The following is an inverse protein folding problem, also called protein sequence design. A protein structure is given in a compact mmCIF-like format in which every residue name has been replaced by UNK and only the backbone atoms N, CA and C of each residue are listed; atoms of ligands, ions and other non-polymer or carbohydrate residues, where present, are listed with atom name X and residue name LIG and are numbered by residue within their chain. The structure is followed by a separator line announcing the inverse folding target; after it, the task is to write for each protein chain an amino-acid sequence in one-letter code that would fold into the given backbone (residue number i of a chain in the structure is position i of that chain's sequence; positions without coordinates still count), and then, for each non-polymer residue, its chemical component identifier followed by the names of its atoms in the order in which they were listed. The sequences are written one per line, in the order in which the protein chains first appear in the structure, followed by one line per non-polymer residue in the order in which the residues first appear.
data_IF_547274650570
#
_entry.id   IF_547274650570
#
_cell.length_a   1.000
_cell.length_b   1.000
_cell.length_c   1.000
_cell.angle_alpha   90.00
_cell.angle_beta   90.00
_cell.angle_gamma   90.00
#
_symmetry.space_group_name_H-M   'P 1'
#
loop_
_entity.id
_entity.type
_entity.pdbx_description
1 polymer ?
#
# COMPACT_ATOMS: atom_id res chain seq x y z
N UNK A 1 27.11 74.09 36.58
CA UNK A 1 25.82 73.51 37.25
C UNK A 1 24.30 73.69 36.18
N UNK A 2 23.69 72.57 35.98
CA UNK A 2 22.24 71.96 35.33
C UNK A 2 22.39 72.19 33.70
N UNK A 3 22.57 71.00 33.30
CA UNK A 3 21.33 70.33 33.02
C UNK A 3 19.79 70.37 32.22
N UNK A 4 19.97 70.29 30.69
CA UNK A 4 18.75 70.33 29.92
C UNK A 4 18.81 69.05 29.43
N UNK A 5 17.46 68.88 29.57
CA UNK A 5 17.04 66.90 29.49
C UNK A 5 16.67 66.57 28.17
N UNK A 6 16.82 65.41 28.46
CA UNK A 6 16.30 64.31 27.33
C UNK A 6 14.93 63.97 26.93
N UNK A 7 14.24 64.14 25.55
CA UNK A 7 13.52 63.24 24.88
C UNK A 7 13.44 62.17 23.84
N UNK A 8 14.63 61.66 23.86
CA UNK A 8 14.57 59.91 22.71
C UNK A 8 13.60 59.25 23.16
N UNK A 9 12.30 59.32 22.56
CA UNK A 9 11.19 58.54 22.56
C UNK A 9 11.23 57.20 21.56
N UNK A 10 11.25 56.46 22.33
CA UNK A 10 11.56 54.89 21.85
C UNK A 10 10.47 54.28 20.20
N UNK A 11 11.11 54.53 19.09
CA UNK A 11 10.60 53.57 17.64
C UNK A 11 10.71 52.40 18.39
N UNK A 12 9.97 51.76 19.29
CA UNK A 12 9.42 50.44 19.17
C UNK A 12 9.32 49.74 17.55
N UNK A 13 10.12 48.76 17.71
CA UNK A 13 9.96 47.41 16.35
C UNK A 13 8.63 46.85 16.99
N UNK A 14 7.75 47.47 15.96
CA UNK A 14 6.13 46.58 15.77
C UNK A 14 5.83 45.77 14.51
N UNK A 15 6.70 46.14 13.46
CA UNK A 15 6.69 46.02 12.57
C UNK A 15 6.68 44.33 11.57
N UNK A 16 7.80 43.56 12.17
CA UNK A 16 7.75 41.91 12.02
C UNK A 16 6.51 41.06 12.59
N UNK A 17 6.54 41.11 13.91
CA UNK A 17 5.52 40.33 14.29
C UNK A 17 4.23 40.20 14.11
N UNK A 18 3.56 41.42 13.61
CA UNK A 18 2.71 41.79 13.35
C UNK A 18 2.03 40.85 11.96
N UNK A 19 3.04 41.24 10.70
CA UNK A 19 2.79 40.46 9.54
C UNK A 19 2.64 39.00 9.54
N UNK A 20 3.48 38.03 10.54
CA UNK A 20 3.83 36.62 10.83
C UNK A 20 1.96 36.23 11.11
N UNK A 21 1.88 37.16 12.09
CA UNK A 21 0.40 36.88 12.65
C UNK A 21 -0.40 36.92 11.68
N UNK A 22 -1.10 38.23 11.00
CA UNK A 22 -1.51 38.14 9.92
C UNK A 22 -1.77 37.10 8.45
N UNK A 23 -0.22 36.73 8.40
CA UNK A 23 -0.30 35.63 7.27
C UNK A 23 -0.58 34.75 7.83
N UNK A 24 -0.21 34.00 9.21
CA UNK A 24 -0.71 32.83 10.26
C UNK A 24 -2.79 32.96 9.91
N UNK A 25 -2.92 33.93 10.13
CA UNK A 25 -4.54 34.00 9.98
C UNK A 25 -5.16 33.82 8.44
N UNK A 26 -4.42 34.52 7.49
CA UNK A 26 -5.23 34.08 5.90
C UNK A 26 -4.87 32.67 5.60
N UNK A 27 -3.69 32.15 5.79
CA UNK A 27 -3.28 30.61 5.82
C UNK A 27 -4.65 29.77 6.72
N UNK A 28 -4.90 30.24 7.56
CA UNK A 28 -5.93 29.60 8.47
C UNK A 28 -7.27 29.56 7.92
N UNK A 29 -7.99 30.74 7.28
CA UNK A 29 -9.09 30.82 6.85
C UNK A 29 -9.18 30.00 5.45
N UNK A 30 -8.38 30.35 4.65
CA UNK A 30 -8.02 29.26 3.41
C UNK A 30 -8.29 28.14 3.48
N UNK A 31 -7.30 27.34 4.86
CA UNK A 31 -7.47 26.15 5.43
C UNK A 31 -9.41 25.70 5.78
N UNK A 32 -10.03 26.24 6.46
CA UNK A 32 -11.10 26.36 6.79
C UNK A 32 -12.10 26.77 5.86
N UNK A 33 -12.22 27.54 4.56
CA UNK A 33 -12.84 27.60 3.63
C UNK A 33 -12.87 26.47 2.85
N UNK A 34 -11.39 25.84 2.38
CA UNK A 34 -11.53 24.81 2.00
C UNK A 34 -11.81 23.40 2.65
N UNK A 35 -11.87 23.09 4.01
CA UNK A 35 -12.82 21.94 4.51
C UNK A 35 -14.13 21.87 4.49
N UNK A 36 -15.03 23.66 4.44
CA UNK A 36 -15.67 23.68 4.36
C UNK A 36 -15.88 23.41 3.09
N UNK A 37 -15.82 23.34 1.85
CA UNK A 37 -16.19 23.75 0.72
C UNK A 37 -15.89 21.91 0.72
N UNK A 38 -15.09 21.22 1.04
CA UNK A 38 -15.27 20.00 1.16
C UNK A 38 -16.37 19.11 1.89
N UNK A 39 -16.75 19.56 3.16
CA UNK A 39 -18.01 19.30 3.55
C UNK A 39 -19.13 19.23 2.92
N UNK A 40 -19.48 20.48 2.23
CA UNK A 40 -20.71 20.82 1.70
C UNK A 40 -20.54 19.88 0.35
N UNK A 41 -19.65 19.23 -0.30
CA UNK A 41 -19.48 18.63 -1.16
C UNK A 41 -19.67 17.11 -0.58
N UNK A 42 -19.53 16.75 0.49
CA UNK A 42 -19.56 15.32 1.21
C UNK A 42 -21.29 15.80 1.34
N UNK A 43 -21.40 16.02 2.08
CA UNK A 43 -23.06 16.52 2.11
C UNK A 43 -24.35 16.09 0.65
N UNK A 44 -23.59 17.28 -0.24
CA UNK A 44 -24.56 16.92 -1.38
C UNK A 44 -24.42 15.25 -1.86
N UNK A 45 -23.68 14.66 -1.54
CA UNK A 45 -23.38 13.03 -2.37
C UNK A 45 -24.93 12.32 -1.97
N UNK A 46 -24.92 11.43 -2.53
CA UNK A 46 -26.09 10.00 -2.24
C UNK A 46 -25.96 9.48 -0.98
N UNK A 47 -26.45 9.00 -0.56
CA UNK A 47 -26.59 8.72 0.62
C UNK A 47 -26.18 7.16 0.70
N UNK A 48 -25.06 6.37 -0.19
CA UNK A 48 -24.20 5.46 -0.48
C UNK A 48 -22.89 5.85 -0.28
N UNK A 49 -22.79 6.99 -1.45
CA UNK A 49 -21.50 7.68 -1.41
C UNK A 49 -21.01 7.93 -0.41
N UNK A 50 -22.09 8.82 0.52
CA UNK A 50 -21.72 9.48 1.91
C UNK A 50 -20.86 8.05 2.74
N UNK A 51 -21.82 7.28 3.02
CA UNK A 51 -21.38 6.47 3.77
C UNK A 51 -19.95 5.37 3.26
N UNK A 52 -19.94 5.08 2.00
CA UNK A 52 -18.44 5.04 1.60
C UNK A 52 -17.35 5.49 1.86
N UNK A 53 -17.13 7.01 2.08
CA UNK A 53 -16.45 8.23 2.06
C UNK A 53 -16.16 7.76 4.04
N UNK A 54 -17.39 7.98 4.34
CA UNK A 54 -16.89 7.69 5.96
C UNK A 54 -16.52 6.43 6.11
N UNK A 55 -16.22 5.35 5.52
CA UNK A 55 -15.86 4.19 6.18
C UNK A 55 -14.75 3.88 5.48
N UNK A 56 -13.96 5.13 4.25
CA UNK A 56 -12.70 4.81 3.99
C UNK A 56 -12.20 5.79 4.92
N UNK A 57 -12.87 7.19 5.07
CA UNK A 57 -12.11 8.04 6.26
C UNK A 57 -11.86 7.37 7.53
N UNK A 58 -12.36 6.28 8.24
CA UNK A 58 -12.25 6.08 9.16
C UNK A 58 -11.13 4.66 9.09
N UNK A 59 -11.40 4.16 8.27
CA UNK A 59 -9.82 3.00 7.65
C UNK A 59 -9.02 3.65 7.24
N UNK A 60 -8.58 5.07 7.10
CA UNK A 60 -7.18 5.35 6.88
C UNK A 60 -6.74 6.11 8.04
N UNK A 61 -7.63 6.56 9.14
CA UNK A 61 -7.04 6.91 10.13
C UNK A 61 -7.08 5.86 11.26
N UNK A 62 -7.29 4.60 11.29
CA UNK A 62 -7.08 3.46 11.48
C UNK A 62 -5.73 2.90 10.91
N UNK A 63 -5.67 3.42 10.35
CA UNK A 63 -4.27 2.54 9.17
C UNK A 63 -2.97 3.63 9.40
N UNK A 64 -3.10 4.93 9.76
CA UNK A 64 -2.29 6.11 9.98
C UNK A 64 -1.78 6.16 11.44
N UNK A 65 -2.81 5.48 12.07
CA UNK A 65 -1.95 5.57 13.65
C UNK A 65 -1.13 3.69 13.69
N UNK A 66 -0.97 3.33 12.55
CA UNK A 66 -0.10 2.08 12.99
C UNK A 66 1.06 2.60 12.01
N UNK A 67 2.04 1.81 12.51
CA UNK A 67 3.53 1.54 11.27
C UNK A 67 3.65 1.26 10.38
N UNK A 68 4.07 1.92 8.81
CA UNK A 68 3.72 1.38 8.11
C UNK A 68 3.72 0.29 7.55
N UNK A 69 4.89 -1.29 8.15
CA UNK A 69 4.80 -2.44 7.75
C UNK A 69 3.70 -2.93 8.24
N UNK A 70 2.90 -2.76 9.47
CA UNK A 70 1.55 -3.03 10.36
C UNK A 70 0.88 -3.11 9.13
N UNK A 71 0.50 -1.58 8.98
CA UNK A 71 -0.57 -1.09 8.10
C UNK A 71 -0.47 -2.07 6.78
N UNK A 72 0.80 -2.17 6.04
CA UNK A 72 0.74 -3.12 4.59
C UNK A 72 0.28 -4.27 4.83
N UNK A 73 0.73 -5.08 6.32
CA UNK A 73 0.55 -6.36 6.50
C UNK A 73 -1.32 -6.93 6.90
N UNK A 74 -1.80 -5.69 7.44
CA UNK A 74 -3.49 -6.01 7.56
C UNK A 74 -4.12 -5.49 6.13
N UNK A 75 -3.35 -3.98 5.07
CA UNK A 75 -4.12 -4.24 4.03
C UNK A 75 -3.92 -5.56 2.72
N UNK A 76 -2.83 -6.37 2.70
CA UNK A 76 -2.50 -7.25 2.24
C UNK A 76 -3.44 -8.25 2.69
N UNK A 77 -3.47 -8.80 4.14
CA UNK A 77 -4.51 -9.67 4.83
C UNK A 77 -5.53 -9.62 4.36
N UNK A 78 -6.24 -8.23 4.81
CA UNK A 78 -8.05 -8.10 4.17
C UNK A 78 -7.94 -8.47 2.70
N UNK A 79 -6.84 -7.80 2.00
CA UNK A 79 -6.92 -8.32 0.18
C UNK A 79 -7.16 -9.25 -0.09
N UNK A 80 -6.30 -10.74 0.49
CA UNK A 80 -5.81 -12.31 0.27
C UNK A 80 -6.62 -12.74 0.80
N UNK A 81 -7.75 -12.31 2.21
CA UNK A 81 -8.76 -13.12 2.58
C UNK A 81 -10.06 -12.78 1.40
N UNK A 82 -9.98 -11.34 1.15
CA UNK A 82 -11.35 -11.06 0.13
C UNK A 82 -11.43 -11.46 -1.50
N UNK A 83 -10.32 -11.29 -1.73
CA UNK A 83 -9.46 -11.81 -2.72
C UNK A 83 -9.53 -13.16 -3.20
N UNK A 84 -8.95 -13.82 -2.31
CA UNK A 84 -8.57 -15.11 -2.36
C UNK A 84 -9.51 -16.26 -2.58
N UNK A 85 -10.58 -15.97 -2.04
CA UNK A 85 -11.96 -16.84 -1.65
C UNK A 85 -13.54 -16.43 -1.57
N UNK A 86 -13.76 -14.80 -1.65
CA UNK A 86 -15.28 -15.01 -1.76
C UNK A 86 -15.91 -14.48 -2.84
N UNK A 87 -17.20 -14.21 -3.41
CA UNK A 87 -17.83 -14.04 -4.21
C UNK A 87 -17.61 -13.40 -4.99
N UNK A 88 -17.59 -12.94 -6.28
CA UNK A 88 -17.34 -11.83 -7.16
C UNK A 88 -17.68 -10.03 -7.21
N UNK A 89 -17.84 -9.81 -6.26
CA UNK A 89 -17.98 -8.42 -6.46
C UNK A 89 -17.17 -7.86 -6.82
N UNK A 90 -16.69 -7.80 -8.13
CA UNK A 90 -15.13 -7.11 -8.70
C UNK A 90 -16.10 -6.41 -9.93
N UNK A 91 -16.06 -5.04 -10.20
CA UNK A 91 -16.61 -4.49 -10.95
C UNK A 91 -15.79 -5.05 -12.44
N UNK A 92 -14.65 -5.31 -12.38
CA UNK A 92 -13.75 -5.56 -13.74
C UNK A 92 -13.56 -7.49 -13.69
N UNK A 93 -14.60 -7.75 -12.92
CA UNK A 93 -14.75 -9.51 -13.69
C UNK A 93 -13.74 -10.65 -12.86
N UNK A 94 -14.07 -11.67 -12.92
CA UNK A 94 -12.99 -12.56 -12.16
C UNK A 94 -11.22 -12.47 -12.29
N UNK A 95 -10.63 -12.36 -11.95
CA UNK A 95 -9.12 -12.25 -12.08
C UNK A 95 -8.39 -13.47 -12.47
N UNK A 96 -8.97 -14.33 -12.06
CA UNK A 96 -8.45 -15.47 -11.99
C UNK A 96 -9.18 -16.10 -13.49
N UNK A 97 -10.05 -16.13 -13.87
CA UNK A 97 -10.40 -16.64 -15.20
C UNK A 97 -9.70 -15.67 -16.72
N UNK A 98 -9.62 -14.14 -16.20
CA UNK A 98 -8.46 -13.72 -17.32
C UNK A 98 -7.57 -13.62 -17.06
N UNK A 99 -6.45 -14.34 -16.01
CA UNK A 99 -5.50 -14.14 -16.05
C UNK A 99 -5.42 -15.84 -16.58
N UNK A 100 -5.97 -16.60 -16.51
CA UNK A 100 -6.15 -17.91 -17.35
C UNK A 100 -6.14 -17.63 -18.47
N UNK A 101 -6.87 -16.93 -19.19
CA UNK A 101 -7.25 -16.72 -20.70
C UNK A 101 -5.77 -16.25 -21.22
N UNK A 102 -5.28 -15.19 -20.42
CA UNK A 102 -4.05 -14.68 -20.76
C UNK A 102 -2.81 -15.56 -20.69
N UNK A 103 -2.81 -16.45 -20.15
CA UNK A 103 -2.11 -18.09 -20.13
C UNK A 103 -2.39 -18.40 -21.57
N UNK A 104 -3.44 -18.88 -21.88
CA UNK A 104 -3.66 -19.74 -23.04
C UNK A 104 -3.24 -19.40 -24.35
N UNK A 105 -3.02 -18.05 -24.56
CA UNK A 105 -2.58 -16.73 -25.78
C UNK A 105 -0.91 -16.82 -25.25
N UNK A 106 -0.63 -17.30 -24.39
CA UNK A 106 0.68 -16.31 -24.30
C UNK A 106 1.57 -17.75 -24.83
N UNK A 107 2.84 -17.55 -24.89
CA UNK A 107 3.72 -18.52 -25.50
C UNK A 107 4.60 -18.85 -24.40
N UNK A 108 4.95 -19.94 -24.45
CA UNK A 108 5.69 -20.70 -22.86
C UNK A 108 7.10 -20.41 -22.97
N UNK A 109 7.39 -19.37 -23.48
CA UNK A 109 8.52 -18.63 -23.01
C UNK A 109 8.10 -17.37 -22.43
N UNK A 110 6.86 -16.97 -22.73
CA UNK A 110 6.46 -15.42 -21.76
C UNK A 110 6.22 -15.60 -20.96
N UNK A 111 5.38 -17.20 -20.83
CA UNK A 111 5.12 -17.74 -19.38
C UNK A 111 5.65 -18.10 -18.42
N UNK A 112 7.04 -18.31 -18.58
CA UNK A 112 8.38 -18.61 -17.83
C UNK A 112 8.80 -17.49 -17.09
N UNK A 113 8.84 -16.46 -18.52
CA UNK A 113 9.25 -14.70 -17.87
C UNK A 113 8.34 -14.05 -16.84
N UNK A 114 7.05 -14.31 -17.20
CA UNK A 114 5.76 -13.87 -16.58
C UNK A 114 5.89 -14.19 -14.81
N UNK A 115 6.18 -16.00 -14.81
CA UNK A 115 6.08 -16.80 -13.87
C UNK A 115 7.77 -16.10 -12.70
N UNK A 116 8.54 -15.85 -13.67
CA UNK A 116 9.75 -15.61 -12.82
C UNK A 116 9.61 -14.23 -12.69
N UNK A 117 9.11 -13.25 -13.23
CA UNK A 117 8.96 -12.04 -13.10
C UNK A 117 8.02 -11.96 -11.52
N UNK A 118 6.75 -12.36 -11.33
CA UNK A 118 6.19 -12.54 -10.51
C UNK A 118 6.44 -12.97 -9.58
N UNK A 119 7.46 -13.78 -9.29
CA UNK A 119 7.96 -14.44 -7.82
C UNK A 119 9.05 -13.25 -7.57
N UNK A 120 9.62 -12.86 -8.80
CA UNK A 120 10.73 -11.31 -7.84
C UNK A 120 9.87 -10.22 -6.96
N UNK A 121 8.68 -10.30 -7.78
CA UNK A 121 7.98 -8.97 -7.66
C UNK A 121 7.58 -9.49 -5.97
N UNK A 122 6.81 -11.01 -5.90
CA UNK A 122 6.60 -10.82 -4.44
C UNK A 122 7.40 -10.85 -3.33
N UNK A 123 8.71 -11.12 -3.90
CA UNK A 123 9.76 -11.26 -2.99
C UNK A 123 9.66 -10.52 -1.29
N UNK A 124 9.64 -9.26 -2.00
CA UNK A 124 9.53 -8.20 -0.91
C UNK A 124 8.29 -7.58 -0.26
N UNK A 125 7.19 -8.62 -0.17
CA UNK A 125 6.02 -7.97 0.04
C UNK A 125 5.32 -9.17 1.41
N UNK A 126 4.22 -8.47 1.90
CA UNK A 126 3.87 -8.86 3.60
C UNK A 126 3.42 -10.28 3.10
N UNK A 127 2.63 -10.43 2.35
CA UNK A 127 2.26 -12.11 2.17
C UNK A 127 2.68 -12.25 0.63
N UNK A 128 3.88 -11.96 0.31
CA UNK A 128 4.75 -12.86 -0.54
C UNK A 128 4.71 -14.27 -0.99
N UNK A 129 4.99 -14.62 1.05
CA UNK A 129 5.41 -16.32 1.19
C UNK A 129 4.57 -17.16 1.12
N UNK A 130 3.32 -16.58 1.15
CA UNK A 130 2.09 -17.30 1.38
C UNK A 130 1.98 -17.90 -0.43
N UNK A 131 1.93 -16.27 -1.11
CA UNK A 131 1.67 -16.46 -2.66
C UNK A 131 2.79 -17.46 -3.74
N UNK A 132 3.83 -17.21 -3.13
CA UNK A 132 5.41 -17.71 -3.49
C UNK A 132 4.93 -19.33 -3.05
N UNK A 133 4.19 -20.07 -1.78
CA UNK A 133 4.29 -21.56 -1.52
C UNK A 133 2.63 -21.58 -2.36
N UNK A 134 1.79 -21.22 -2.47
CA UNK A 134 0.68 -21.66 -3.56
C UNK A 134 1.07 -21.86 -5.02
N UNK A 135 2.03 -21.19 -5.27
CA UNK A 135 2.40 -21.34 -6.81
C UNK A 135 3.38 -21.89 -7.04
N UNK A 136 4.67 -22.45 -5.84
CA UNK A 136 5.08 -24.07 -5.69
C UNK A 136 4.32 -25.15 -5.49
N UNK A 137 3.54 -25.44 -4.93
CA UNK A 137 2.41 -26.13 -4.98
C UNK A 137 2.05 -26.67 -6.15
N UNK A 138 1.37 -25.57 -7.06
CA UNK A 138 0.85 -25.76 -8.35
C UNK A 138 1.71 -26.74 -9.59
N UNK A 139 3.34 -25.85 -9.17
CA UNK A 139 4.58 -26.43 -9.64
C UNK A 139 4.39 -27.97 -8.98
N UNK A 140 4.88 -28.09 -7.98
CA UNK A 140 4.81 -29.67 -7.53
C UNK A 140 3.92 -30.41 -7.88
N UNK A 141 2.66 -30.34 -8.20
CA UNK A 141 1.51 -31.19 -8.15
C UNK A 141 1.52 -31.32 -9.41
N UNK A 142 2.34 -30.67 -10.88
CA UNK A 142 2.56 -30.79 -11.93
C UNK A 142 3.60 -31.47 -12.14
N UNK A 143 4.55 -32.12 -10.97
CA UNK A 143 5.47 -33.20 -11.59
C UNK A 143 5.41 -34.29 -11.84
N UNK A 144 5.66 -34.83 -12.47
CA UNK A 144 5.58 -36.58 -11.99
C UNK A 144 6.17 -37.14 -10.90
N UNK A 145 5.75 -37.85 -10.63
CA UNK A 145 6.38 -38.94 -9.28
C UNK A 145 7.72 -38.96 -9.35
N UNK A 146 8.97 -39.10 -10.47
CA UNK A 146 9.80 -39.40 -10.88
C UNK A 146 11.00 -38.19 -10.17
N UNK A 147 9.74 -36.94 -11.13
CA UNK A 147 11.12 -35.81 -10.85
C UNK A 147 10.53 -35.02 -9.30
N UNK A 148 9.44 -35.65 -8.59
CA UNK A 148 9.10 -34.75 -7.71
C UNK A 148 10.25 -36.03 -6.28
N UNK A 149 10.91 -37.29 -6.76
CA UNK A 149 11.31 -38.44 -6.10
C UNK A 149 13.30 -37.45 -6.63
N UNK A 150 13.32 -37.62 -7.61
CA UNK A 150 14.69 -36.97 -7.74
C UNK A 150 14.56 -35.59 -7.63
N UNK A 151 13.51 -34.72 -7.00
CA UNK A 151 13.74 -33.57 -6.08
C UNK A 151 14.04 -33.59 -4.86
N UNK A 152 13.18 -34.53 -4.60
CA UNK A 152 13.28 -35.11 -3.01
C UNK A 152 14.87 -35.73 -3.01
N UNK A 153 15.76 -36.21 -3.41
CA UNK A 153 16.66 -37.09 -3.39
C UNK A 153 17.66 -35.97 -3.15
N UNK A 154 17.60 -34.33 -4.04
CA UNK A 154 18.53 -33.70 -4.19
C UNK A 154 18.09 -33.05 -2.39
N UNK A 155 17.24 -33.17 -1.63
CA UNK A 155 17.21 -32.14 -0.56
C UNK A 155 17.27 -33.99 1.20
N UNK A 156 18.08 -32.60 2.01
CA UNK A 156 18.78 -33.31 2.93
C UNK A 156 17.51 -33.55 4.08
N UNK A 157 16.97 -34.49 5.13
CA UNK A 157 16.52 -34.14 6.31
C UNK A 157 16.39 -33.37 7.13
N UNK A 158 17.14 -32.21 7.24
CA UNK A 158 17.68 -30.91 7.78
C UNK A 158 16.99 -29.82 6.98
N UNK A 159 16.22 -30.45 5.30
CA UNK A 159 16.23 -29.06 4.57
C UNK A 159 17.28 -28.20 3.22
N UNK A 160 18.60 -28.94 3.63
CA UNK A 160 19.29 -28.76 2.54
C UNK A 160 19.61 -29.14 1.16
N UNK A 161 19.71 -28.28 0.71
CA UNK A 161 20.13 -28.65 -1.26
C UNK A 161 21.47 -29.41 -0.99
N UNK A 162 21.27 -30.52 -1.45
CA UNK A 162 22.47 -30.84 -1.95
C UNK A 162 23.05 -29.96 -3.34
N UNK A 163 24.17 -29.39 -3.06
CA UNK A 163 24.76 -28.66 -4.52
C UNK A 163 25.71 -29.44 -4.99
N UNK A 164 25.12 -29.92 -6.18
CA UNK A 164 25.93 -30.98 -7.07
C UNK A 164 26.82 -29.66 -7.31
N UNK A 165 28.06 -30.04 -7.14
CA UNK A 165 29.45 -29.37 -7.47
C UNK A 165 29.43 -28.90 -9.05
N UNK A 166 29.78 -27.89 -9.57
CA UNK A 166 30.04 -27.81 -10.84
C UNK A 166 31.38 -28.78 -11.35
N UNK A 167 31.17 -29.17 -12.52
CA UNK A 167 32.35 -29.51 -13.36
C UNK A 167 31.97 -28.77 -14.41
#
# INVERSE_FOLDING_TARGET
MHQAKQNSGAARTATGADHAKAAGFSRQEKLESKRNVVAGFIDSLPASARYRHEKRVTAVIGLDNLGLDDALVICATYIDQHCAGDPPYDAFGNIRESAAWWADLANPVELQCYFAAALKRLEYQALGIKARKRMFTVLWLAFTNTDRQAFLARVDVKGNFYRKGAA
#
